data_IF_645151226756
#
_entry.id   IF_645151226756
#
_cell.length_a   1.000
_cell.length_b   1.000
_cell.length_c   1.000
_cell.angle_alpha   90.00
_cell.angle_beta   90.00
_cell.angle_gamma   90.00
#
_symmetry.space_group_name_H-M   'P 1'
#
loop_
_entity.id
_entity.type
_entity.pdbx_description
1 polymer ?
#
# COMPACT_ATOMS: atom_id res chain seq x y z
N UNK A 1 62.79 -13.97 13.28
CA UNK A 1 61.71 -14.59 12.87
C UNK A 1 61.00 -13.12 13.10
N UNK A 2 60.77 -12.95 11.25
CA UNK A 2 60.74 -11.99 10.54
C UNK A 2 58.79 -11.41 10.69
N UNK A 3 58.73 -9.90 10.72
CA UNK A 3 57.50 -8.94 10.66
C UNK A 3 56.41 -9.85 10.11
N UNK A 4 57.02 -10.25 8.11
CA UNK A 4 55.74 -10.64 7.88
C UNK A 4 55.19 -12.44 8.60
N UNK A 5 55.64 -13.09 9.06
CA UNK A 5 55.60 -14.10 9.87
C UNK A 5 54.30 -13.78 11.27
N UNK A 6 54.58 -12.60 12.17
CA UNK A 6 53.62 -11.78 12.93
C UNK A 6 52.79 -11.50 12.11
N UNK A 7 52.75 -10.78 10.87
CA UNK A 7 51.47 -10.12 10.34
C UNK A 7 50.20 -11.10 9.67
N UNK A 8 51.25 -12.06 9.70
CA UNK A 8 50.30 -13.60 8.80
C UNK A 8 49.17 -14.37 9.95
N UNK A 9 50.14 -14.00 11.13
CA UNK A 9 49.34 -14.60 12.42
C UNK A 9 48.18 -14.05 12.84
N UNK A 10 48.57 -12.45 12.70
CA UNK A 10 47.35 -11.38 13.14
C UNK A 10 45.96 -11.57 12.02
N UNK A 11 46.27 -11.46 11.00
CA UNK A 11 45.17 -11.39 10.30
C UNK A 11 44.64 -12.89 9.85
N UNK A 12 44.97 -14.10 10.24
CA UNK A 12 44.48 -15.18 10.44
C UNK A 12 44.15 -15.08 11.91
N UNK A 13 44.07 -14.40 13.00
CA UNK A 13 43.27 -14.46 14.13
C UNK A 13 42.26 -13.04 14.09
N UNK A 14 42.37 -12.25 13.38
CA UNK A 14 41.61 -10.86 13.43
C UNK A 14 40.83 -11.07 12.61
N UNK A 15 41.31 -11.14 11.03
CA UNK A 15 40.71 -12.04 9.83
C UNK A 15 38.86 -12.73 10.02
N UNK A 16 39.10 -13.64 11.14
CA UNK A 16 38.04 -14.40 11.96
C UNK A 16 37.42 -13.77 12.70
N UNK A 17 37.70 -13.19 13.21
CA UNK A 17 36.86 -12.06 14.07
C UNK A 17 36.59 -10.70 13.85
N UNK A 18 36.82 -10.05 12.08
CA UNK A 18 36.47 -9.20 11.36
C UNK A 18 34.92 -9.95 10.33
N UNK A 19 35.24 -11.12 10.11
CA UNK A 19 34.72 -11.59 8.98
C UNK A 19 33.67 -12.45 10.14
N UNK A 20 33.52 -12.56 11.16
CA UNK A 20 32.48 -12.97 11.99
C UNK A 20 31.86 -11.70 12.45
N UNK A 21 32.06 -10.38 12.90
CA UNK A 21 31.83 -9.18 12.90
C UNK A 21 31.02 -8.54 11.69
N UNK A 22 31.33 -9.04 10.72
CA UNK A 22 30.62 -8.26 8.91
C UNK A 22 29.06 -9.72 8.87
N UNK A 23 29.52 -10.67 9.49
CA UNK A 23 28.19 -11.94 9.40
C UNK A 23 27.32 -11.67 10.47
N UNK A 24 28.17 -11.05 11.44
CA UNK A 24 26.95 -10.57 12.82
C UNK A 24 25.97 -9.49 12.30
N UNK A 25 27.04 -8.22 11.85
CA UNK A 25 26.18 -6.85 11.30
C UNK A 25 25.18 -7.24 10.29
N UNK A 26 25.91 -7.95 9.42
CA UNK A 26 24.69 -8.76 8.29
C UNK A 26 23.76 -9.50 8.80
N UNK A 27 23.74 -10.25 9.40
CA UNK A 27 22.69 -11.31 10.11
C UNK A 27 21.67 -9.66 11.08
N UNK A 28 22.38 -9.04 11.80
CA UNK A 28 21.59 -8.34 12.81
C UNK A 28 20.44 -7.36 11.57
N UNK A 29 21.22 -6.51 10.61
CA UNK A 29 20.89 -5.59 9.44
C UNK A 29 19.51 -6.49 9.08
N UNK A 30 20.01 -7.89 8.47
CA UNK A 30 19.13 -8.74 7.74
C UNK A 30 17.33 -8.60 8.77
N UNK A 31 17.64 -9.14 10.19
CA UNK A 31 16.70 -9.47 11.14
C UNK A 31 16.27 -8.20 11.41
N UNK A 32 16.96 -6.99 11.54
CA UNK A 32 15.91 -5.44 11.53
C UNK A 32 14.91 -5.55 10.77
N UNK A 33 15.92 -5.84 9.01
CA UNK A 33 14.94 -5.43 8.02
C UNK A 33 14.19 -6.26 7.76
N UNK A 34 14.04 -7.34 8.32
CA UNK A 34 12.69 -8.41 8.19
C UNK A 34 11.73 -8.20 9.25
N UNK A 35 12.12 -7.61 10.59
CA UNK A 35 11.43 -7.48 11.62
C UNK A 35 10.76 -6.25 11.38
N UNK A 36 11.07 -4.99 10.44
CA UNK A 36 10.40 -3.85 10.19
C UNK A 36 9.50 -4.03 8.64
N UNK A 37 9.40 -5.17 8.07
CA UNK A 37 8.91 -5.60 7.18
C UNK A 37 8.00 -5.89 7.44
N UNK A 38 7.78 -6.77 8.66
CA UNK A 38 6.68 -7.69 9.15
C UNK A 38 5.80 -6.67 9.76
N UNK A 39 6.28 -5.73 10.70
CA UNK A 39 5.35 -4.86 10.81
C UNK A 39 5.09 -3.63 10.11
N UNK A 40 5.35 -3.48 9.14
CA UNK A 40 4.85 -2.66 8.03
C UNK A 40 3.89 -3.45 7.54
N UNK A 41 4.21 -4.62 6.90
CA UNK A 41 3.39 -5.98 6.94
C UNK A 41 1.96 -6.00 7.59
N UNK A 42 1.41 -6.13 8.71
CA UNK A 42 0.40 -5.99 10.25
C UNK A 42 0.07 -4.77 10.37
N UNK A 43 0.95 -3.50 9.94
CA UNK A 43 -0.06 -1.89 9.50
C UNK A 43 -0.90 -2.19 8.60
N UNK A 44 -0.31 -2.64 7.45
CA UNK A 44 -1.04 -2.80 5.79
C UNK A 44 -2.47 -3.48 5.86
N UNK A 45 -1.99 -4.65 6.73
CA UNK A 45 -3.53 -5.77 6.86
C UNK A 45 -4.35 -4.66 7.77
N UNK A 46 -4.22 -4.38 8.61
CA UNK A 46 -4.89 -3.75 9.75
C UNK A 46 -5.68 -2.06 9.06
N UNK A 47 -4.84 -1.73 8.24
CA UNK A 47 -5.75 -0.62 7.24
C UNK A 47 -6.47 -1.05 6.01
N UNK A 48 -6.01 -2.10 5.51
CA UNK A 48 -6.78 -2.48 4.81
C UNK A 48 -8.00 -3.68 4.82
N UNK A 49 -8.16 -4.26 6.02
CA UNK A 49 -9.26 -4.43 6.63
C UNK A 49 -9.90 -3.86 7.05
N UNK A 50 -9.70 -2.42 7.12
CA UNK A 50 -11.20 -0.74 7.31
C UNK A 50 -11.53 -0.74 5.95
N UNK A 51 -10.31 -0.98 4.39
CA UNK A 51 -10.65 -0.73 3.20
C UNK A 51 -12.07 -1.71 3.02
N UNK A 52 -11.95 -3.09 3.21
CA UNK A 52 -12.74 -3.89 3.30
C UNK A 52 -13.77 -4.03 4.01
N UNK A 53 -13.92 -3.17 5.19
CA UNK A 53 -14.96 -3.08 5.64
C UNK A 53 -16.34 -1.61 5.35
N UNK A 54 -15.30 -1.25 4.58
CA UNK A 54 -15.82 0.05 3.58
C UNK A 54 -16.39 -0.50 2.55
N UNK A 55 -15.76 -1.31 1.82
CA UNK A 55 -16.51 -2.18 1.01
C UNK A 55 -17.18 -3.10 0.85
N UNK A 56 -17.37 -3.67 2.26
CA UNK A 56 -18.53 -4.72 2.55
C UNK A 56 -19.59 -3.76 2.37
N UNK A 57 -19.79 -2.47 2.79
CA UNK A 57 -20.52 -1.39 3.36
C UNK A 57 -21.23 -1.17 1.80
N UNK A 58 -20.53 -1.16 0.53
CA UNK A 58 -20.67 -0.73 -0.72
C UNK A 58 -21.56 -1.81 -1.12
N UNK A 59 -20.97 -2.86 -0.66
CA UNK A 59 -22.04 -3.98 -1.03
C UNK A 59 -23.42 -4.18 -0.61
N UNK A 60 -23.52 -3.63 0.63
CA UNK A 60 -24.46 -4.07 1.40
C UNK A 60 -26.18 -2.80 0.24
N UNK A 61 -25.18 -1.61 0.26
CA UNK A 61 -25.72 -0.72 -0.35
C UNK A 61 -25.97 -0.95 -2.12
N UNK A 62 -25.63 -1.88 -2.43
CA UNK A 62 -26.03 -2.50 -3.78
C UNK A 62 -25.02 -1.83 -5.39
N UNK A 63 -23.72 -1.13 -4.64
CA UNK A 63 -22.61 -0.38 -5.27
C UNK A 63 -21.46 -1.44 -5.37
N UNK A 64 -20.87 -1.14 -6.47
CA UNK A 64 -19.44 -2.40 -6.56
C UNK A 64 -18.78 -2.48 -5.01
N UNK A 65 -18.41 -2.94 -4.49
CA UNK A 65 -18.10 -2.90 -3.63
C UNK A 65 -16.43 -2.86 -3.47
N UNK A 66 -15.77 -1.79 -3.50
CA UNK A 66 -14.37 -1.11 -3.12
C UNK A 66 -14.85 0.09 -2.19
N UNK A 67 -13.88 -0.07 -1.31
CA UNK A 67 -13.29 0.44 0.05
C UNK A 67 -12.02 1.16 -0.10
N UNK A 68 -11.74 1.97 0.41
CA UNK A 68 -10.66 3.04 0.43
C UNK A 68 -10.76 3.57 1.90
N UNK A 69 -9.64 3.44 2.16
CA UNK A 69 -9.04 4.55 3.82
C UNK A 69 -7.69 5.49 3.58
N UNK A 70 -8.09 5.95 3.78
CA UNK A 70 -6.63 7.28 3.98
C UNK A 70 -6.15 7.34 5.17
N UNK A 71 -4.85 7.10 5.17
CA UNK A 71 -3.77 7.08 6.80
C UNK A 71 -2.97 8.92 6.59
N UNK A 72 -2.85 9.42 7.64
CA UNK A 72 -1.90 10.26 7.41
C UNK A 72 -0.75 9.99 9.03
N UNK A 73 0.29 9.80 9.40
CA UNK A 73 0.98 9.97 10.35
C UNK A 73 -0.04 8.95 11.10
N UNK A 74 0.46 7.88 11.02
CA UNK A 74 -0.65 6.13 11.30
C UNK A 74 -1.95 6.37 12.27
N UNK A 75 -3.09 7.81 11.86
CA UNK A 75 -4.15 7.81 12.14
C UNK A 75 -5.11 8.07 10.60
N UNK A 76 -6.07 7.16 10.84
CA UNK A 76 -7.15 7.45 9.54
C UNK A 76 -7.98 8.86 9.80
N UNK A 77 -7.56 9.31 8.45
CA UNK A 77 -8.32 11.01 7.99
C UNK A 77 -9.27 10.58 7.90
N UNK A 78 -10.08 9.79 6.38
CA UNK A 78 -10.72 9.37 5.63
C UNK A 78 -10.89 8.18 5.50
N UNK A 79 -12.51 7.74 5.20
CA UNK A 79 -12.98 6.19 5.43
C UNK A 79 -14.23 6.71 4.09
N UNK A 80 -13.88 5.36 3.01
CA UNK A 80 -15.42 5.97 1.77
C UNK A 80 -15.40 4.33 1.06
N UNK A 81 -16.27 4.37 0.75
CA UNK A 81 -16.62 3.17 -0.66
C UNK A 81 -17.43 4.14 -1.61
N UNK A 82 -17.64 3.10 -2.89
CA UNK A 82 -18.11 3.48 -3.78
C UNK A 82 -19.25 3.95 -3.88
N UNK A 83 -20.00 5.11 -4.18
CA UNK A 83 -21.09 5.48 -4.25
C UNK A 83 -21.77 5.84 -5.83
N UNK A 84 -21.16 5.01 -6.99
CA UNK A 84 -21.71 5.43 -8.09
C UNK A 84 -23.08 5.74 -8.45
N UNK A 85 -23.72 4.54 -7.78
CA UNK A 85 -25.36 4.12 -8.49
C UNK A 85 -26.24 5.73 -7.12
N UNK A 86 -25.90 5.22 -6.01
CA UNK A 86 -26.13 6.20 -5.19
C UNK A 86 -26.48 7.74 -5.71
N UNK A 87 -25.13 8.29 -5.72
CA UNK A 87 -25.00 9.54 -6.18
C UNK A 87 -25.38 9.77 -7.96
N UNK A 88 -25.64 8.41 -8.41
CA UNK A 88 -25.78 8.85 -9.90
C UNK A 88 -24.47 9.96 -10.58
N UNK A 89 -23.16 9.24 -10.24
CA UNK A 89 -21.95 9.84 -10.38
C UNK A 89 -20.92 9.49 -10.68
N UNK A 90 -20.65 9.38 -12.27
CA UNK A 90 -19.59 7.92 -12.47
C UNK A 90 -18.27 8.54 -11.83
N UNK A 91 -17.72 9.51 -11.30
CA UNK A 91 -16.35 9.66 -10.87
C UNK A 91 -16.85 9.54 -9.05
N UNK A 92 -18.23 9.42 -8.62
CA UNK A 92 -17.97 8.90 -6.94
C UNK A 92 -17.42 7.61 -6.42
N UNK A 93 -15.93 7.51 -7.11
CA UNK A 93 -15.07 6.32 -7.25
C UNK A 93 -15.01 6.34 -5.86
N UNK A 94 -14.42 5.08 -4.55
CA UNK A 94 -13.85 5.24 -3.03
C UNK A 94 -12.69 6.31 -2.96
N UNK A 95 -11.86 5.93 -4.06
CA UNK A 95 -10.95 6.51 -4.07
C UNK A 95 -11.14 8.22 -4.33
N UNK A 96 -12.06 8.63 -4.65
CA UNK A 96 -11.87 10.11 -4.62
C UNK A 96 -13.02 10.43 -4.06
N UNK A 97 -13.96 9.62 -3.04
CA UNK A 97 -14.63 10.05 -1.97
C UNK A 97 -13.41 10.31 -0.97
N UNK A 98 -12.51 9.20 -1.07
CA UNK A 98 -11.67 9.45 0.45
C UNK A 98 -10.60 10.39 0.19
N UNK A 99 -10.04 10.48 -1.18
CA UNK A 99 -9.57 11.70 -1.46
C UNK A 99 -10.03 13.51 -0.89
N UNK A 100 -10.95 13.05 -1.47
CA UNK A 100 -12.30 14.72 -0.96
C UNK A 100 -12.28 14.83 0.49
N UNK A 101 -12.79 13.75 0.84
CA UNK A 101 -12.56 13.77 2.41
C UNK A 101 -11.52 13.80 3.21
N UNK A 102 -10.29 13.44 2.96
CA UNK A 102 -8.82 13.74 3.40
C UNK A 102 -7.76 14.99 3.09
N UNK A 103 -8.55 15.88 2.35
CA UNK A 103 -8.02 16.83 1.84
C UNK A 103 -8.92 18.01 2.66
N UNK A 104 -9.97 17.76 2.82
CA UNK A 104 -10.88 18.72 3.61
C UNK A 104 -10.68 18.34 4.95
N UNK A 105 -9.96 17.37 5.82
CA UNK A 105 -9.91 16.74 6.92
C UNK A 105 -8.34 17.52 7.21
N UNK A 106 -7.70 17.81 6.27
CA UNK A 106 -6.53 17.99 6.62
C UNK A 106 -6.39 19.44 6.07
N UNK A 107 -7.48 20.12 6.01
CA UNK A 107 -7.31 21.43 5.29
C UNK A 107 -6.88 22.14 3.93
N UNK A 108 -6.37 21.05 3.08
CA UNK A 108 -5.37 21.15 1.89
C UNK A 108 -5.52 19.89 0.73
N UNK A 109 -5.50 20.74 -0.25
CA UNK A 109 -5.05 19.72 -1.14
C UNK A 109 -4.25 18.69 -1.86
N UNK A 110 -2.86 18.53 -1.15
CA UNK A 110 -1.89 17.74 -1.02
C UNK A 110 -2.20 16.70 0.11
N UNK A 111 -1.81 15.43 -0.17
CA UNK A 111 -1.78 14.61 0.75
C UNK A 111 -0.58 13.65 0.87
N UNK A 112 0.58 14.88 1.22
CA UNK A 112 2.29 14.62 0.57
C UNK A 112 2.27 13.36 2.07
N UNK A 113 1.93 13.59 3.45
CA UNK A 113 2.01 12.37 4.19
C UNK A 113 1.46 11.24 4.24
N UNK A 114 0.54 11.03 3.31
CA UNK A 114 -0.18 10.67 3.65
C UNK A 114 -0.44 9.00 2.87
N UNK A 115 -0.77 7.75 3.44
CA UNK A 115 -0.93 6.49 2.25
C UNK A 115 -2.68 6.16 2.20
N UNK A 116 -2.79 5.82 0.57
CA UNK A 116 -3.70 5.30 0.38
C UNK A 116 -3.80 3.75 0.64
N UNK A 117 -5.04 3.34 1.11
CA UNK A 117 -5.08 1.98 0.84
C UNK A 117 -6.61 1.77 0.43
N UNK A 118 -6.65 1.06 -0.48
CA UNK A 118 -8.09 0.85 -1.62
C UNK A 118 -8.09 -0.97 -1.89
N UNK A 119 -9.32 -1.91 -1.67
CA UNK A 119 -9.33 -2.87 -1.96
C UNK A 119 -9.19 -3.78 -3.46
N UNK A 120 -9.23 -2.64 -4.29
CA UNK A 120 -8.69 -2.64 -5.76
C UNK A 120 -8.12 -2.22 -6.67
N UNK A 121 -7.02 -2.37 -7.25
CA UNK A 121 -6.23 -1.92 -7.92
C UNK A 121 -6.97 -0.29 -8.72
N UNK A 122 -6.44 0.87 -8.11
CA UNK A 122 -6.96 1.90 -8.88
C UNK A 122 -7.52 2.05 -10.68
N UNK A 123 -8.38 2.76 -10.75
CA UNK A 123 -8.47 2.99 -12.23
C UNK A 123 -7.88 3.94 -12.91
N UNK A 124 -7.83 4.39 -14.00
CA UNK A 124 -7.02 5.21 -14.57
C UNK A 124 -7.85 6.60 -14.02
N UNK A 125 -8.48 6.94 -13.85
CA UNK A 125 -9.19 8.37 -12.97
C UNK A 125 -9.25 8.15 -12.06
N UNK A 126 -9.25 7.66 -11.07
CA UNK A 126 -8.68 7.40 -9.47
C UNK A 126 -6.68 7.29 -9.71
N UNK A 127 -5.94 6.66 -10.04
CA UNK A 127 -4.52 6.80 -10.16
C UNK A 127 -4.48 8.48 -10.55
N UNK A 128 -4.69 9.39 -11.81
CA UNK A 128 -4.68 10.64 -12.11
C UNK A 128 -5.30 11.35 -10.59
N UNK A 129 -6.55 10.93 -10.14
CA UNK A 129 -6.51 11.90 -8.90
C UNK A 129 -5.53 11.44 -7.80
N UNK A 130 -5.23 10.67 -7.70
CA UNK A 130 -4.29 10.26 -6.75
C UNK A 130 -2.91 10.99 -6.86
N UNK A 131 -2.42 10.55 -8.19
CA UNK A 131 -1.15 11.70 -8.88
C UNK A 131 -1.08 13.05 -8.70
N UNK A 132 -2.37 13.73 -8.82
CA UNK A 132 -2.57 15.16 -8.61
C UNK A 132 -2.80 15.60 -6.94
N UNK A 133 -3.07 14.94 -6.42
CA UNK A 133 -2.99 14.80 -4.68
C UNK A 133 -1.51 14.70 -4.25
N UNK A 134 -0.65 13.96 -5.11
CA UNK A 134 0.51 13.68 -4.46
C UNK A 134 0.74 12.57 -3.00
N UNK A 135 -0.40 11.51 -3.36
CA UNK A 135 -0.26 10.44 -2.18
C UNK A 135 0.73 10.02 -2.29
N UNK A 136 2.06 9.63 -1.83
CA UNK A 136 3.21 9.30 -1.70
C UNK A 136 3.44 7.23 -1.21
N UNK A 137 2.08 7.16 -0.73
CA UNK A 137 2.39 5.21 -0.65
C UNK A 137 0.89 5.01 -1.04
N UNK A 138 0.54 4.15 -2.08
CA UNK A 138 -0.34 3.47 -2.07
C UNK A 138 -0.50 2.00 -2.07
N UNK A 139 -1.90 1.29 -1.66
CA UNK A 139 -1.45 -0.28 -1.26
C UNK A 139 -3.03 -0.85 -1.54
N UNK A 140 -2.80 -1.34 -2.50
CA UNK A 140 -3.88 -2.00 -3.00
C UNK A 140 -4.04 -3.07 -2.58
N UNK A 141 -5.55 -4.08 -2.72
CA UNK A 141 -5.65 -5.67 -2.45
C UNK A 141 -5.36 -6.30 -3.77
N UNK A 142 -6.24 -6.57 -4.54
CA UNK A 142 -6.13 -6.78 -5.58
C UNK A 142 -6.00 -6.35 -6.74
N UNK A 143 -5.41 -7.24 -7.94
CA UNK A 143 -5.41 -6.28 -9.44
C UNK A 143 -6.58 -5.82 -10.14
N UNK A 144 -6.88 -5.25 -10.73
CA UNK A 144 -7.52 -5.48 -12.17
C UNK A 144 -7.05 -5.30 -13.39
N UNK A 145 -6.98 -6.77 -13.67
CA UNK A 145 -6.63 -6.60 -14.76
C UNK A 145 -7.49 -6.16 -16.03
N UNK A 146 -8.54 -5.40 -15.97
CA UNK A 146 -9.51 -4.87 -17.26
C UNK A 146 -8.98 -3.50 -17.10
N UNK A 147 -9.30 -2.53 -15.79
CA UNK A 147 -9.49 -1.73 -16.02
C UNK A 147 -8.50 -0.93 -14.98
N UNK A 148 -7.54 -1.70 -14.32
CA UNK A 148 -6.74 -1.13 -13.37
C UNK A 148 -5.30 -0.19 -14.30
N UNK A 149 -5.14 0.98 -13.65
CA UNK A 149 -4.35 2.06 -13.83
C UNK A 149 -3.02 1.09 -14.84
N UNK A 150 -2.30 0.19 -14.04
CA UNK A 150 -1.11 0.06 -15.22
C UNK A 150 -1.10 -0.78 -16.30
N UNK A 151 -2.08 -0.94 -16.81
CA UNK A 151 -2.65 -1.44 -18.01
C UNK A 151 -2.76 -0.28 -18.99
N UNK A 152 -2.77 0.41 -18.50
CA UNK A 152 -3.96 2.08 -19.41
C UNK A 152 -2.95 3.01 -19.06
N UNK A 153 -2.73 3.38 -18.25
CA UNK A 153 -2.01 4.53 -17.81
C UNK A 153 -0.95 4.17 -16.63
N UNK A 154 0.34 3.49 -16.71
CA UNK A 154 1.29 3.26 -15.65
C UNK A 154 2.36 4.25 -15.42
N UNK A 155 2.26 5.63 -15.72
CA UNK A 155 2.56 7.11 -15.53
C UNK A 155 1.68 7.73 -14.67
N UNK A 156 -0.01 7.68 -14.89
CA UNK A 156 -0.38 8.16 -14.02
C UNK A 156 -0.07 8.98 -12.33
N UNK A 157 0.30 7.90 -11.58
CA UNK A 157 0.58 8.14 -10.27
C UNK A 157 2.03 9.41 -10.73
N UNK A 158 2.34 10.02 -9.21
CA UNK A 158 3.29 10.63 -8.81
C UNK A 158 4.87 9.66 -9.20
N UNK A 159 5.81 10.26 -9.80
CA UNK A 159 6.85 9.45 -10.10
C UNK A 159 7.63 9.12 -8.64
N UNK A 160 7.59 9.22 -7.54
CA UNK A 160 8.29 8.96 -6.20
C UNK A 160 6.77 7.82 -5.24
N UNK A 161 6.23 8.01 -5.95
CA UNK A 161 4.91 7.15 -5.50
C UNK A 161 5.16 5.97 -4.82
N UNK A 162 5.55 5.35 -3.94
CA UNK A 162 5.59 3.43 -3.63
C UNK A 162 4.40 3.01 -3.37
N UNK A 163 4.63 1.52 -4.57
CA UNK A 163 3.38 0.77 -4.41
C UNK A 163 3.36 -0.63 -3.81
N UNK A 164 2.20 -1.12 -2.90
CA UNK A 164 2.62 -2.27 -2.03
C UNK A 164 0.88 -2.72 -2.80
N UNK A 165 1.19 -4.25 -2.87
CA UNK A 165 -0.27 -4.51 -3.44
C UNK A 165 -0.25 -6.25 -3.08
N UNK A 166 -1.36 -7.18 -3.21
CA UNK A 166 -1.51 -8.47 -2.58
C UNK A 166 -1.84 -8.65 -1.26
N UNK A 167 -2.64 -6.87 -0.37
CA UNK A 167 -2.45 -7.23 0.56
C UNK A 167 -4.15 -7.35 1.04
N UNK A 168 -4.13 -8.44 2.03
CA UNK A 168 -6.04 -9.37 1.82
C UNK A 168 -6.41 -9.74 0.66
N UNK A 169 -5.38 -9.99 -0.41
CA UNK A 169 -5.49 -9.91 -2.07
C UNK A 169 -7.22 -11.08 -1.83
N UNK A 170 -7.26 -12.05 -1.76
CA UNK A 170 -8.17 -13.38 -1.42
C UNK A 170 -9.13 -12.80 -0.95
N UNK A 171 -9.64 -11.74 0.16
CA UNK A 171 -10.56 -11.14 0.65
C UNK A 171 -11.01 -10.24 -0.58
N UNK A 172 -10.67 -9.19 -0.72
CA UNK A 172 -10.73 -8.22 -1.68
C UNK A 172 -11.07 -8.55 -2.96
N UNK A 173 -10.84 -9.83 -3.83
CA UNK A 173 -10.66 -10.55 -4.83
C UNK A 173 -12.05 -11.45 -4.62
N UNK A 174 -12.26 -12.27 -3.87
CA UNK A 174 -13.69 -12.96 -3.44
C UNK A 174 -14.98 -11.92 -3.45
N UNK A 175 -14.68 -10.75 -2.45
CA UNK A 175 -15.60 -9.88 -2.33
C UNK A 175 -16.37 -9.10 -3.62
N UNK A 176 -15.50 -9.29 -4.86
CA UNK A 176 -15.75 -8.58 -5.99
C UNK A 176 -16.49 -9.78 -6.98
N UNK A 177 -15.89 -11.02 -6.73
CA UNK A 177 -16.48 -12.13 -7.66
C UNK A 177 -17.83 -12.08 -7.14
N UNK A 178 -18.36 -12.39 -5.58
CA UNK A 178 -19.81 -12.70 -5.18
C UNK A 178 -20.80 -11.50 -5.69
N UNK A 179 -20.29 -10.40 -5.34
CA UNK A 179 -21.05 -8.92 -6.20
C UNK A 179 -20.82 -8.98 -7.55
N UNK A 180 -20.64 -10.22 -8.64
CA UNK A 180 -21.37 -10.25 -9.46
C UNK A 180 -21.36 -11.23 -10.13
N UNK A 181 -21.28 -12.09 -9.56
CA UNK A 181 -21.67 -13.47 -9.63
C UNK A 181 -23.37 -13.26 -9.66
N UNK A 182 -23.92 -12.57 -8.61
CA UNK A 182 -25.40 -12.55 -8.43
C UNK A 182 -26.00 -11.39 -9.27
N UNK A 183 -25.51 -11.04 -10.06
CA UNK A 183 -25.91 -9.79 -11.22
C UNK A 183 -25.48 -10.86 -12.76
N UNK A 184 -25.34 -11.68 -12.78
CA UNK A 184 -25.61 -12.68 -14.13
C UNK A 184 -27.13 -13.16 -13.94
#
# INVERSE_FOLDING_TARGET
MGYAQRYHSLQKKYGIIWWAKELFVSLHIKFESMNVSEEQRQKDERYMQMALDEARKAYKEGEIPIGAVVVCKERVIARAHNLTETLCDVTAHAEMQAITAAANTLGGKYLTECTLYVTVEPCTMCAGAIGWAQIPRIVYGTADVKRGYQAYAPHALHPKATITYGILEEECRQLMLDFFSQRR
#
